data_IF_827519464621
#
_entry.id   IF_827519464621
#
_cell.length_a   1.000
_cell.length_b   1.000
_cell.length_c   1.000
_cell.angle_alpha   90.00
_cell.angle_beta   90.00
_cell.angle_gamma   90.00
#
_symmetry.space_group_name_H-M   'P 1'
#
loop_
_entity.id
_entity.type
_entity.pdbx_description
1 polymer ?
#
# COMPACT_ATOMS: atom_id res chain seq x y z
N UNK A 1 48.55 -11.43 16.18
CA UNK A 1 47.61 -10.92 15.06
C UNK A 1 46.12 -10.95 15.05
N UNK A 2 45.87 -9.67 15.43
CA UNK A 2 44.47 -9.49 14.98
C UNK A 2 43.59 -10.08 14.03
N UNK A 3 42.81 -10.99 13.71
CA UNK A 3 41.69 -11.27 12.91
C UNK A 3 40.88 -10.30 12.36
N UNK A 4 40.63 -10.01 10.95
CA UNK A 4 39.87 -9.25 10.58
C UNK A 4 39.07 -8.46 11.25
N UNK A 5 38.37 -6.71 10.84
CA UNK A 5 37.45 -6.25 10.92
C UNK A 5 36.75 -6.70 10.17
N UNK A 6 35.76 -7.66 9.51
CA UNK A 6 34.74 -7.23 8.61
C UNK A 6 34.66 -5.95 8.74
N UNK A 7 34.60 -5.25 7.44
CA UNK A 7 33.73 -4.25 7.06
C UNK A 7 32.38 -4.39 6.62
N UNK A 8 31.89 -4.00 7.08
CA UNK A 8 30.55 -4.05 6.96
C UNK A 8 30.60 -2.92 6.16
N UNK A 9 30.75 -3.28 5.13
CA UNK A 9 30.17 -2.56 3.61
C UNK A 9 28.82 -2.41 4.03
N UNK A 10 28.42 -1.18 4.34
CA UNK A 10 27.06 -0.14 4.11
C UNK A 10 27.07 -0.46 2.09
N UNK A 11 25.80 -1.16 2.43
CA UNK A 11 25.71 -1.57 1.07
C UNK A 11 24.27 -0.01 0.77
N UNK A 12 25.48 0.37 -0.02
CA UNK A 12 24.76 1.78 -0.68
C UNK A 12 23.54 1.00 -1.64
N UNK A 13 22.53 1.70 -1.99
CA UNK A 13 21.55 1.18 -2.90
C UNK A 13 22.58 1.62 -4.64
N UNK A 14 22.15 0.07 -4.93
CA UNK A 14 22.42 -0.01 -6.21
C UNK A 14 21.96 0.68 -6.68
N UNK A 15 21.49 1.27 -8.67
CA UNK A 15 21.89 2.17 -9.09
C UNK A 15 20.02 1.82 -9.46
N UNK A 16 20.33 0.18 -9.57
CA UNK A 16 18.92 -1.09 -10.23
C UNK A 16 18.25 -1.16 -9.13
N UNK A 17 18.26 -0.89 -8.38
CA UNK A 17 17.64 -0.85 -6.86
C UNK A 17 17.01 0.55 -6.25
N UNK A 18 17.72 1.63 -6.40
CA UNK A 18 16.81 2.80 -6.38
C UNK A 18 16.13 3.57 -7.67
N UNK A 19 16.35 2.87 -8.92
CA UNK A 19 15.77 2.96 -9.93
C UNK A 19 13.99 1.66 -9.53
N UNK A 20 14.30 0.69 -9.13
CA UNK A 20 13.08 -0.39 -8.86
C UNK A 20 12.30 0.68 -8.02
N UNK A 21 12.91 1.47 -6.57
CA UNK A 21 12.16 1.58 -5.65
C UNK A 21 11.29 3.23 -6.31
N UNK A 22 12.24 3.74 -7.28
CA UNK A 22 11.41 4.88 -7.93
C UNK A 22 10.55 4.71 -8.89
N UNK A 23 10.36 3.62 -9.32
CA UNK A 23 9.66 2.70 -10.41
C UNK A 23 8.62 2.49 -9.21
N UNK A 24 8.35 1.64 -8.42
CA UNK A 24 7.33 1.14 -7.30
C UNK A 24 6.56 2.53 -7.09
N UNK A 25 7.22 3.77 -6.49
CA UNK A 25 6.57 4.69 -6.30
C UNK A 25 5.64 5.33 -6.86
N UNK A 26 6.65 5.61 -7.88
CA UNK A 26 5.46 6.65 -9.30
C UNK A 26 4.71 5.78 -9.76
N UNK A 27 4.79 4.89 -9.78
CA UNK A 27 3.37 3.64 -10.52
C UNK A 27 1.99 3.92 -9.13
N UNK A 28 2.61 3.72 -7.93
CA UNK A 28 1.99 3.75 -7.16
C UNK A 28 0.92 4.86 -7.26
N UNK A 29 1.66 6.29 -7.21
CA UNK A 29 1.40 7.47 -7.28
C UNK A 29 0.64 7.62 -8.47
N UNK A 30 0.74 7.13 -9.31
CA UNK A 30 0.03 7.03 -10.87
C UNK A 30 -1.10 6.51 -10.91
N UNK A 31 -1.54 5.34 -10.64
CA UNK A 31 -2.79 4.65 -10.22
C UNK A 31 -3.48 5.74 -9.07
N UNK A 32 -3.13 5.90 -7.98
CA UNK A 32 -3.69 6.61 -6.75
C UNK A 32 -4.22 8.10 -7.56
N UNK A 33 -3.30 8.96 -8.40
CA UNK A 33 -3.82 10.34 -9.05
C UNK A 33 -4.86 10.04 -9.91
N UNK A 34 -5.20 8.49 -10.68
CA UNK A 34 -6.19 8.40 -12.05
C UNK A 34 -7.26 8.03 -11.40
N UNK A 35 -6.93 7.53 -10.03
CA UNK A 35 -8.49 7.03 -9.06
C UNK A 35 -8.77 8.31 -8.76
N UNK A 36 -8.16 9.16 -8.10
CA UNK A 36 -8.70 10.24 -7.71
C UNK A 36 -9.04 11.57 -8.28
N UNK A 37 -8.55 11.42 -9.96
CA UNK A 37 -9.36 12.27 -10.90
C UNK A 37 -10.81 12.32 -10.89
N UNK A 38 -11.54 11.39 -11.18
CA UNK A 38 -12.95 11.18 -11.36
C UNK A 38 -13.64 10.95 -9.71
N UNK A 39 -14.20 12.50 -9.53
CA UNK A 39 -14.73 13.33 -8.42
C UNK A 39 -15.44 12.30 -7.61
N UNK A 40 -16.90 11.91 -8.97
CA UNK A 40 -17.93 11.12 -8.62
C UNK A 40 -17.56 9.82 -8.21
N UNK A 41 -16.68 9.09 -8.20
CA UNK A 41 -15.90 8.22 -7.97
C UNK A 41 -14.99 7.87 -7.28
N UNK A 42 -14.18 8.79 -6.53
CA UNK A 42 -12.75 9.41 -5.85
C UNK A 42 -13.23 8.75 -4.56
N UNK A 43 -12.34 8.31 -3.78
CA UNK A 43 -11.76 8.23 -2.27
C UNK A 43 -12.30 9.12 -1.61
N UNK A 44 -13.15 9.31 -0.91
CA UNK A 44 -13.30 10.57 -0.12
C UNK A 44 -12.69 11.33 0.55
N UNK A 45 -11.71 12.40 0.58
CA UNK A 45 -11.11 13.26 1.00
C UNK A 45 -10.80 12.99 2.29
N UNK A 46 -12.22 13.09 3.07
CA UNK A 46 -11.96 12.98 4.40
C UNK A 46 -11.40 11.22 5.12
N UNK A 47 -11.66 10.31 4.19
CA UNK A 47 -11.53 8.84 4.82
C UNK A 47 -9.56 9.25 4.66
N UNK A 48 -9.08 9.92 3.17
CA UNK A 48 -7.59 9.71 3.10
C UNK A 48 -7.42 10.41 4.15
N UNK A 49 -7.57 11.64 4.44
CA UNK A 49 -7.74 12.76 5.74
C UNK A 49 -7.26 11.98 6.88
N UNK A 50 -8.19 11.08 7.20
CA UNK A 50 -8.34 10.49 8.85
C UNK A 50 -7.54 9.16 8.96
N UNK A 51 -6.79 8.51 7.43
CA UNK A 51 -5.98 7.49 7.37
C UNK A 51 -4.92 7.34 8.04
N UNK A 52 -4.48 6.51 8.99
CA UNK A 52 -2.99 6.02 9.50
C UNK A 52 -2.09 6.39 8.79
N UNK A 53 -2.37 5.11 7.35
CA UNK A 53 -1.30 4.78 6.50
C UNK A 53 -2.45 4.49 5.24
N UNK A 54 -1.67 4.37 3.93
CA UNK A 54 -2.55 4.45 2.38
C UNK A 54 -1.61 3.01 2.07
N UNK A 55 -2.06 2.07 1.60
CA UNK A 55 -1.13 1.21 0.76
C UNK A 55 -1.91 1.24 -0.60
N UNK A 56 -0.59 0.91 -1.75
CA UNK A 56 -1.70 1.73 -3.10
C UNK A 56 -0.21 -0.29 -3.78
N UNK A 57 -1.17 -0.97 -4.18
CA UNK A 57 -0.80 -1.95 -4.81
C UNK A 57 -0.96 -2.36 -6.42
N UNK A 58 -0.36 -1.52 -7.45
CA UNK A 58 -0.74 -1.40 -8.66
C UNK A 58 -0.68 -2.95 -9.75
N UNK A 59 -1.23 -3.03 -10.58
CA UNK A 59 -1.49 -4.24 -10.91
C UNK A 59 -0.99 -5.42 -10.73
N UNK A 60 -1.85 -5.45 -9.31
CA UNK A 60 -2.17 -7.11 -8.66
C UNK A 60 -2.55 -8.41 -10.06
N UNK A 61 -1.50 -9.29 -10.54
CA UNK A 61 -1.79 -10.02 -11.62
C UNK A 61 -2.29 -11.33 -10.64
N UNK A 62 -4.00 -11.94 -11.36
CA UNK A 62 -4.54 -12.74 -10.79
C UNK A 62 -4.17 -14.19 -11.75
N UNK A 63 -3.42 -15.18 -11.21
CA UNK A 63 -3.62 -16.27 -12.58
C UNK A 63 -4.52 -17.27 -12.00
N UNK A 64 -5.30 -18.03 -12.69
CA UNK A 64 -6.19 -19.14 -12.15
C UNK A 64 -6.45 -19.77 -13.23
N UNK A 65 -5.65 -21.33 -12.55
CA UNK A 65 -5.99 -22.19 -13.93
C UNK A 65 -7.28 -23.19 -13.60
N UNK A 66 -7.28 -23.97 -12.34
CA UNK A 66 -8.36 -24.28 -11.12
C UNK A 66 -8.35 -23.94 -10.00
N UNK A 67 -6.82 -23.41 -9.10
CA UNK A 67 -6.02 -23.02 -7.99
C UNK A 67 -5.34 -21.39 -8.28
N UNK A 68 -5.74 -20.55 -8.24
CA UNK A 68 -5.61 -19.59 -8.96
C UNK A 68 -4.47 -18.54 -7.40
N UNK A 69 -3.66 -18.20 -7.72
CA UNK A 69 -2.86 -16.83 -7.10
C UNK A 69 -3.37 -15.11 -7.48
N UNK A 70 -2.70 -14.45 -6.57
CA UNK A 70 -2.76 -13.08 -6.67
C UNK A 70 -1.15 -13.00 -6.66
N UNK A 71 -0.53 -12.04 -7.13
CA UNK A 71 0.62 -11.14 -6.38
C UNK A 71 0.74 -10.10 -7.62
N UNK A 72 1.62 -8.94 -6.46
CA UNK A 72 1.59 -7.77 -6.93
C UNK A 72 2.63 -7.02 -5.67
N UNK A 73 3.34 -5.82 -6.06
CA UNK A 73 4.07 -5.45 -5.18
C UNK A 73 3.62 -4.01 -4.99
N UNK A 74 3.82 -3.67 -3.20
CA UNK A 74 2.81 -2.58 -2.47
C UNK A 74 3.49 -1.63 -2.26
N UNK A 75 2.98 -0.25 -2.05
CA UNK A 75 3.74 1.18 -1.44
C UNK A 75 3.14 1.19 -0.60
N UNK A 76 4.01 1.48 0.55
CA UNK A 76 3.06 1.92 2.08
C UNK A 76 3.54 3.18 2.21
N UNK A 77 2.55 4.46 2.51
CA UNK A 77 3.01 5.70 3.28
C UNK A 77 1.93 5.92 4.23
N UNK A 78 2.63 5.99 5.42
CA UNK A 78 2.20 6.53 6.77
C UNK A 78 2.10 8.12 6.83
N UNK A 79 0.58 8.51 7.59
CA UNK A 79 0.62 9.97 7.64
C UNK A 79 1.76 10.42 9.04
N UNK A 80 2.33 11.12 8.83
CA UNK A 80 3.33 11.97 9.73
C UNK A 80 2.56 13.39 10.29
N UNK A 81 2.79 13.78 11.23
CA UNK A 81 2.99 15.36 11.58
C UNK A 81 2.84 16.15 10.60
N UNK A 82 3.94 16.06 9.96
CA UNK A 82 3.80 17.20 8.73
C UNK A 82 3.41 16.72 7.18
N UNK A 83 3.03 15.13 7.12
CA UNK A 83 1.76 15.17 6.18
C UNK A 83 2.28 13.20 5.85
N UNK A 84 2.35 12.82 4.95
CA UNK A 84 2.60 12.51 4.34
C UNK A 84 4.24 11.65 4.12
N UNK A 85 4.75 10.80 5.10
CA UNK A 85 6.36 10.24 5.26
C UNK A 85 6.71 9.56 4.06
N UNK A 86 8.23 8.95 3.98
CA UNK A 86 8.54 7.94 3.13
C UNK A 86 7.71 6.95 2.40
N UNK A 87 7.24 6.48 1.65
CA UNK A 87 7.01 5.24 1.46
C UNK A 87 7.96 4.04 1.27
N UNK A 88 7.52 2.94 2.24
CA UNK A 88 8.08 1.83 2.32
C UNK A 88 7.62 0.33 1.25
N UNK A 89 8.18 -0.55 0.78
CA UNK A 89 8.04 -1.69 -0.30
C UNK A 89 7.84 -2.79 0.66
N UNK A 90 6.49 -3.36 0.00
CA UNK A 90 5.90 -4.96 0.30
C UNK A 90 5.00 -5.54 -0.88
N UNK A 91 5.05 -6.65 -0.69
CA UNK A 91 4.41 -7.47 -1.29
C UNK A 91 2.48 -8.05 -1.15
N UNK A 92 2.08 -8.02 -1.88
CA UNK A 92 0.50 -8.63 -1.72
C UNK A 92 0.96 -10.26 -2.64
N UNK A 93 0.65 -11.34 -2.18
CA UNK A 93 0.46 -12.30 -2.23
C UNK A 93 -0.85 -12.99 -1.67
N UNK A 94 -1.92 -13.89 -2.35
CA UNK A 94 -3.05 -14.41 -1.97
C UNK A 94 -3.43 -15.38 -2.28
N UNK A 95 -4.12 -16.55 -2.31
CA UNK A 95 -5.15 -17.79 -3.27
C UNK A 95 -5.84 -17.08 -3.72
N UNK A 96 -6.80 -17.28 -4.80
CA UNK A 96 -8.16 -17.04 -5.08
C UNK A 96 -8.82 -18.41 -5.74
N UNK A 97 -9.60 -18.75 -5.39
CA UNK A 97 -10.46 -19.85 -5.84
C UNK A 97 -11.66 -19.26 -6.64
N UNK A 98 -11.58 -19.83 -8.12
CA UNK A 98 -12.30 -19.69 -9.31
C UNK A 98 -12.75 -20.11 -10.22
N UNK A 99 -13.55 -20.69 -11.23
CA UNK A 99 -13.72 -21.34 -12.40
C UNK A 99 -13.31 -20.36 -13.00
N UNK A 100 -12.53 -19.40 -13.03
CA UNK A 100 -12.33 -18.84 -14.54
C UNK A 100 -10.94 -18.48 -14.71
N UNK A 101 -10.58 -19.10 -15.64
CA UNK A 101 -9.24 -19.24 -16.77
C UNK A 101 -8.89 -18.15 -16.90
N UNK A 102 -7.64 -16.95 -16.72
CA UNK A 102 -7.69 -15.77 -17.20
C UNK A 102 -6.21 -15.54 -16.01
N UNK A 103 -6.06 -14.30 -17.22
CA UNK A 103 -5.02 -13.34 -16.07
C UNK A 103 -6.30 -11.85 -15.91
N UNK A 104 -5.46 -11.44 -14.81
CA UNK A 104 -6.06 -10.34 -14.86
C UNK A 104 -5.42 -9.20 -14.06
N UNK A 105 -5.39 -8.07 -14.26
CA UNK A 105 -4.77 -6.93 -13.84
C UNK A 105 -5.58 -6.52 -12.41
N UNK A 106 -5.31 -5.79 -11.62
CA UNK A 106 -6.48 -5.27 -10.64
C UNK A 106 -5.59 -4.21 -9.72
N UNK A 107 -5.83 -2.72 -9.65
CA UNK A 107 -4.96 -1.67 -8.67
C UNK A 107 -5.80 -2.13 -7.25
N UNK A 108 -5.25 -2.20 -6.09
CA UNK A 108 -5.83 -2.11 -4.80
C UNK A 108 -5.23 -0.59 -4.23
N UNK A 109 -6.42 -0.13 -3.54
CA UNK A 109 -5.99 1.05 -2.44
C UNK A 109 -6.54 0.35 -1.38
N UNK A 110 -6.16 0.17 -0.12
CA UNK A 110 -5.92 0.59 1.49
C UNK A 110 -6.44 1.42 1.92
N UNK A 111 -6.99 1.62 2.46
CA UNK A 111 -7.11 3.15 3.78
C UNK A 111 -6.91 2.30 5.12
N UNK A 112 -5.78 1.93 5.95
CA UNK A 112 -5.24 1.85 7.53
C UNK A 112 -6.00 3.06 8.16
N UNK A 113 -7.03 2.50 9.19
CA UNK A 113 -8.12 3.71 9.69
C UNK A 113 -7.54 3.72 11.05
N UNK A 114 -7.27 2.82 11.44
CA UNK A 114 -6.24 2.92 13.06
C UNK A 114 -5.04 2.21 13.60
N UNK A 115 -4.66 2.53 14.67
CA UNK A 115 -2.94 2.24 14.90
C UNK A 115 -2.84 0.57 15.16
N UNK A 116 -4.15 -0.25 15.64
CA UNK A 116 -4.49 -1.37 15.50
C UNK A 116 -3.69 -2.32 13.51
N UNK A 117 -4.61 -1.66 12.87
CA UNK A 117 -3.98 -1.93 11.46
C UNK A 117 -3.08 -1.57 11.30
N UNK A 118 -2.54 -0.39 11.26
CA UNK A 118 -1.22 -0.20 10.91
C UNK A 118 -0.17 -1.05 11.95
N UNK A 119 -0.13 -1.58 13.16
CA UNK A 119 0.74 -2.15 13.67
C UNK A 119 0.62 -3.82 13.35
N UNK A 120 -0.40 -4.06 13.08
CA UNK A 120 -0.38 -5.65 11.85
C UNK A 120 0.19 -5.36 10.37
N UNK A 121 -0.03 -4.24 9.96
CA UNK A 121 0.61 -4.07 8.66
C UNK A 121 2.02 -4.42 9.03
N UNK A 122 2.46 -3.96 10.24
CA UNK A 122 4.17 -3.63 10.41
C UNK A 122 4.48 -4.95 10.85
N UNK A 123 4.11 -6.00 10.68
CA UNK A 123 4.00 -7.87 11.13
C UNK A 123 4.97 -8.14 9.95
N UNK A 124 5.78 -9.20 10.25
CA UNK A 124 6.19 -9.77 9.33
C UNK A 124 5.41 -10.37 8.07
N UNK A 125 3.82 -10.54 8.41
CA UNK A 125 3.25 -11.38 7.61
C UNK A 125 1.58 -10.34 8.24
N UNK A 126 1.04 -9.75 7.44
CA UNK A 126 -0.34 -9.24 7.75
C UNK A 126 -1.33 -9.65 6.76
N UNK A 127 -2.14 -10.43 7.64
CA UNK A 127 -3.35 -11.44 6.20
C UNK A 127 -4.63 -10.38 6.18
N UNK A 128 -5.18 -9.89 5.37
CA UNK A 128 -6.16 -8.65 5.00
C UNK A 128 -7.18 -9.75 5.28
N UNK A 129 -8.15 -9.28 6.13
CA UNK A 129 -9.59 -10.10 6.87
C UNK A 129 -9.18 -10.79 7.65
N UNK A 130 -8.23 -10.90 8.64
CA UNK A 130 -7.76 -11.60 9.75
C UNK A 130 -8.44 -11.22 11.19
N UNK A 131 -7.59 -10.87 11.83
CA UNK A 131 -8.19 -10.01 13.61
C UNK A 131 -8.53 -8.79 12.70
N UNK A 132 -8.00 -7.81 11.76
CA UNK A 132 -8.53 -6.81 11.64
C UNK A 132 -9.67 -6.74 10.72
N UNK A 133 -11.05 -5.38 11.21
CA UNK A 133 -11.85 -5.81 10.08
C UNK A 133 -11.33 -5.18 8.94
N UNK A 134 -11.87 -5.89 7.95
CA UNK A 134 -11.62 -5.06 6.44
C UNK A 134 -13.25 -4.55 5.95
N UNK A 135 -13.92 -3.59 5.59
CA UNK A 135 -14.68 -3.00 4.91
C UNK A 135 -14.14 -2.90 2.83
N UNK A 136 -15.55 -3.07 2.95
CA UNK A 136 -15.61 -1.92 1.16
C UNK A 136 -15.77 -0.54 1.58
N UNK A 137 -14.54 0.30 0.85
CA UNK A 137 -14.65 1.73 1.23
C UNK A 137 -15.84 2.36 0.20
N UNK A 138 -16.06 3.52 0.82
CA UNK A 138 -17.31 4.19 -0.09
C UNK A 138 -16.71 4.80 -1.02
N UNK A 139 -17.75 5.19 -2.23
CA UNK A 139 -16.77 5.44 -3.39
C UNK A 139 -18.04 7.47 -3.34
N UNK A 140 -17.30 7.99 -3.72
CA UNK A 140 -17.68 9.31 -4.54
C UNK A 140 -18.68 10.03 -3.60
N UNK A 141 -19.97 10.96 -3.73
CA UNK A 141 -20.77 10.78 -2.85
C UNK A 141 -21.64 10.79 -1.81
N UNK A 142 -22.00 9.20 -2.03
CA UNK A 142 -22.24 8.16 -1.09
C UNK A 142 -21.69 8.14 0.05
N UNK A 143 -20.42 8.18 0.08
CA UNK A 143 -19.38 8.55 1.38
C UNK A 143 -20.65 8.53 2.96
N UNK A 144 -21.31 9.65 3.01
CA UNK A 144 -21.98 10.57 3.73
C UNK A 144 -22.68 9.77 4.22
N UNK A 145 -23.93 8.64 3.63
CA UNK A 145 -24.71 7.93 4.26
C UNK A 145 -24.33 6.45 4.93
N UNK A 146 -22.64 6.53 4.36
CA UNK A 146 -22.41 4.83 5.15
C UNK A 146 -21.42 5.02 6.24
N UNK A 147 -21.21 6.19 7.17
CA UNK A 147 -20.22 6.51 8.19
C UNK A 147 -20.24 5.68 9.23
N UNK A 148 -21.39 5.41 9.62
CA UNK A 148 -21.45 4.53 10.84
C UNK A 148 -20.47 3.33 10.76
N UNK A 149 -20.66 2.68 9.53
CA UNK A 149 -20.44 0.84 9.31
C UNK A 149 -19.02 1.16 8.74
N UNK A 150 -18.24 2.02 8.45
CA UNK A 150 -17.18 2.34 7.90
C UNK A 150 -16.15 2.96 8.93
N UNK A 151 -16.24 3.10 10.33
CA UNK A 151 -16.06 4.07 11.00
C UNK A 151 -15.20 2.65 12.20
N UNK A 152 -15.66 1.70 12.07
CA UNK A 152 -15.24 0.55 13.16
C UNK A 152 -14.39 -0.78 12.29
N UNK A 153 -14.39 -0.01 10.94
CA UNK A 153 -13.51 -1.18 9.28
C UNK A 153 -12.23 -0.72 9.85
N UNK A 154 -11.04 -1.30 10.78
CA UNK A 154 -9.45 -0.77 10.71
C UNK A 154 -9.08 -0.68 9.30
N UNK A 155 -9.48 -1.29 8.29
CA UNK A 155 -9.04 -1.22 6.93
C UNK A 155 -10.50 -1.12 6.06
N UNK A 156 -10.06 0.08 4.76
CA UNK A 156 -10.85 0.21 3.94
C UNK A 156 -10.18 -0.29 2.84
N UNK A 157 -10.74 -1.13 1.87
CA UNK A 157 -10.29 -1.42 0.64
C UNK A 157 -11.00 -1.28 -0.88
N UNK A 158 -10.12 -0.77 -1.91
CA UNK A 158 -10.84 -0.54 -3.15
C UNK A 158 -10.25 -1.18 -4.26
N UNK A 159 -10.83 -1.50 -5.19
CA UNK A 159 -9.85 -1.85 -6.34
C UNK A 159 -11.04 -1.55 -7.90
N UNK A 160 -9.69 -1.40 -8.35
CA UNK A 160 -9.82 -0.90 -9.80
C UNK A 160 -9.61 -2.29 -11.13
N UNK A 161 -10.73 -2.64 -11.68
CA UNK A 161 -10.04 -3.79 -12.60
C UNK A 161 -11.05 -2.98 -13.67
N UNK A 162 -10.34 -2.80 -15.19
CA UNK A 162 -10.68 -2.44 -16.50
C UNK A 162 -11.63 -1.00 -16.51
N UNK A 163 -10.99 -0.29 -16.00
CA UNK A 163 -11.62 1.36 -15.82
C UNK A 163 -12.67 1.49 -14.50
N UNK A 164 -13.10 0.07 -14.53
CA UNK A 164 -13.90 0.33 -12.98
C UNK A 164 -13.25 0.61 -11.79
N UNK A 165 -13.85 1.26 -10.85
CA UNK A 165 -13.54 1.47 -9.52
C UNK A 165 -14.23 1.37 -8.38
N UNK A 166 -14.06 0.66 -7.38
CA UNK A 166 -15.16 0.28 -6.51
C UNK A 166 -14.70 0.39 -5.28
N UNK A 167 -15.36 0.43 -4.06
CA UNK A 167 -15.07 -0.20 -2.56
C UNK A 167 -15.34 -1.99 -2.79
N UNK A 168 -14.54 -2.72 -2.12
CA UNK A 168 -14.25 -4.14 -1.74
C UNK A 168 -13.89 -4.85 -0.80
N UNK A 169 -14.88 -5.68 0.33
CA UNK A 169 -14.04 -6.56 1.32
C UNK A 169 -13.13 -7.16 0.52
N UNK A 170 -11.95 -7.01 0.55
CA UNK A 170 -11.00 -7.89 -0.01
C UNK A 170 -10.45 -8.98 1.51
N UNK A 171 -9.68 -9.71 0.87
CA UNK A 171 -9.99 -11.13 2.29
C UNK A 171 -8.95 -12.20 1.11
N UNK A 172 -8.64 -12.56 2.38
CA UNK A 172 -7.54 -14.15 2.02
C UNK A 172 -6.06 -13.86 1.19
N UNK A 173 -5.28 -12.46 1.30
CA UNK A 173 -4.58 -11.75 0.74
C UNK A 173 -3.63 -11.49 1.73
N UNK A 174 -2.13 -11.88 2.22
CA UNK A 174 -0.98 -11.34 2.62
C UNK A 174 -0.49 -10.22 2.29
N UNK A 175 0.17 -9.32 3.06
CA UNK A 175 1.09 -8.40 2.86
C UNK A 175 1.77 -8.57 3.71
N UNK A 176 3.42 -8.39 2.81
CA UNK A 176 4.87 -8.58 3.60
C UNK A 176 5.45 -8.04 3.35
N UNK A 177 6.28 -7.20 4.15
CA UNK A 177 7.65 -6.57 3.73
C UNK A 177 8.60 -6.70 2.44
N UNK A 178 8.76 -5.90 2.08
CA UNK A 178 10.08 -5.96 1.00
C UNK A 178 11.21 -5.42 1.60
N UNK A 179 11.44 -6.63 2.19
CA UNK A 179 12.33 -5.82 3.30
C UNK A 179 14.28 -6.02 1.96
N UNK A 180 14.38 -6.61 1.09
CA UNK A 180 15.19 -6.45 0.75
C UNK A 180 15.46 -5.18 -0.42
N UNK A 181 14.31 -4.82 -0.70
CA UNK A 181 13.99 -3.45 -1.62
C UNK A 181 14.35 -2.53 -0.34
N UNK A 182 13.61 -2.34 0.22
CA UNK A 182 13.62 -1.49 1.90
C UNK A 182 15.05 -1.35 2.06
N UNK A 183 16.11 -2.42 2.24
CA UNK A 183 17.10 -2.07 3.12
C UNK A 183 17.92 -1.88 1.96
N UNK A 184 17.89 -2.17 0.70
CA UNK A 184 18.86 -1.50 -0.23
C UNK A 184 18.79 -0.15 -0.71
N UNK A 185 17.39 0.43 -0.64
CA UNK A 185 17.14 1.83 -0.74
C UNK A 185 17.44 2.71 0.53
N UNK A 186 16.88 2.17 1.90
CA UNK A 186 17.01 3.25 3.05
C UNK A 186 18.23 2.52 3.68
N UNK A 187 18.35 1.60 3.60
CA UNK A 187 19.71 0.35 4.70
C UNK A 187 18.26 -0.32 6.19
N UNK A 188 17.35 0.24 5.68
CA UNK A 188 16.39 -0.18 6.98
C UNK A 188 15.18 -0.80 6.14
N UNK A 189 14.93 -1.57 7.55
CA UNK A 189 13.59 -2.46 7.15
C UNK A 189 12.01 -1.39 7.28
N UNK A 190 11.52 -2.31 6.03
CA UNK A 190 9.74 -1.62 6.25
C UNK A 190 9.09 -0.74 7.57
N UNK A 191 9.00 -1.56 8.68
CA UNK A 191 9.05 -1.40 9.89
C UNK A 191 9.80 0.05 10.37
N UNK A 192 11.17 0.15 10.29
CA UNK A 192 11.80 1.38 10.69
C UNK A 192 11.41 2.58 9.90
N UNK A 193 11.45 2.64 8.73
CA UNK A 193 11.20 3.63 7.02
C UNK A 193 9.62 4.07 7.62
N UNK A 194 8.70 3.24 8.13
CA UNK A 194 7.37 3.79 8.52
C UNK A 194 7.37 4.16 9.98
N UNK A 195 7.72 3.45 10.72
CA UNK A 195 8.03 3.87 12.45
C UNK A 195 8.47 5.24 12.93
N UNK A 196 9.84 5.29 12.12
CA UNK A 196 10.38 6.34 12.46
C UNK A 196 10.33 7.61 11.42
N UNK A 197 8.88 7.82 10.70
CA UNK A 197 8.56 8.90 10.28
C UNK A 197 9.56 9.46 9.35
N UNK A 198 10.36 8.83 8.46
CA UNK A 198 11.15 9.27 7.65
C UNK A 198 10.60 10.21 6.48
N UNK A 199 10.76 11.54 6.25
CA UNK A 199 10.97 12.21 5.40
C UNK A 199 11.14 11.68 3.70
N UNK A 200 10.13 11.78 2.79
CA UNK A 200 10.54 10.73 1.75
C UNK A 200 11.53 11.91 0.25
N UNK A 201 12.62 10.57 0.88
CA UNK A 201 13.71 11.37 -0.40
C UNK A 201 12.92 11.57 -1.78
N UNK A 202 13.50 12.62 -2.51
CA UNK A 202 13.38 13.16 -4.23
C UNK A 202 12.71 11.58 -5.29
N UNK A 203 13.24 10.73 -5.28
CA UNK A 203 13.13 9.73 -6.29
C UNK A 203 12.02 8.97 -6.00
N UNK A 204 11.29 8.83 -4.62
CA UNK A 204 10.55 7.88 -4.32
C UNK A 204 9.05 8.54 -3.50
N UNK A 205 9.39 10.32 -3.64
CA UNK A 205 8.31 10.61 -2.74
C UNK A 205 6.75 10.85 -3.68
N UNK A 206 6.58 10.41 -4.82
CA UNK A 206 5.92 10.86 -5.56
C UNK A 206 4.25 10.45 -5.24
N UNK A 207 4.28 9.52 -4.20
CA UNK A 207 2.63 8.82 -3.80
C UNK A 207 2.77 9.41 -2.57
N UNK A 208 3.71 10.25 -1.83
CA UNK A 208 3.50 11.34 -0.69
C UNK A 208 2.75 12.68 -0.97
N UNK A 209 3.32 12.78 -2.25
CA UNK A 209 2.90 14.56 -3.03
C UNK A 209 1.52 13.91 -3.41
N UNK A 210 0.87 12.98 -3.74
CA UNK A 210 -0.05 12.69 -4.23
C UNK A 210 -1.17 12.68 -3.26
N UNK A 211 -0.82 11.86 -2.36
CA UNK A 211 -1.50 11.72 -0.71
C UNK A 211 -1.80 13.49 -0.60
N UNK A 212 -0.66 13.88 -0.10
CA UNK A 212 -0.63 15.33 0.13
C UNK A 212 -2.03 16.09 -0.45
N UNK A 213 -1.80 15.97 -1.50
CA UNK A 213 -3.23 16.95 -2.92
C UNK A 213 -4.46 16.66 -2.71
N UNK A 214 -4.91 15.46 -1.75
CA UNK A 214 -5.99 14.83 -1.66
C UNK A 214 -6.55 14.57 -0.06
N UNK A 215 -5.42 14.76 0.95
CA UNK A 215 -6.01 14.91 2.54
C UNK A 215 -6.29 16.01 2.66
N UNK A 216 -7.58 16.74 3.32
CA UNK A 216 -8.20 17.24 3.93
C UNK A 216 -7.44 17.45 4.98
N UNK A 217 -6.42 18.28 5.33
CA UNK A 217 -5.93 19.01 6.97
C UNK A 217 -7.08 18.92 7.64
#
# INVERSE_FOLDING_TARGET
>A
IPAGAQQQRKRRATPARSADAARHANKSAKVFNEIMRVPDRAIPRELIGGAEAVVVCPGVVKAAFIIGGRKGDCTVTRRTREGWGAPAFFNLAGGSFGAQIGAASTDFVLLIMNEEGLKGLLEDKFEIGGETGVAAGPVGREASASTNLTLDAGILSYSRSKGLFAGIALKGVAITPDNDLNRAYYAKTAKEVISENLRAPSPVRALSLALSRYSVK
#
